data_IF_865580893406
#
_entry.id   IF_865580893406
#
_cell.length_a   1.000
_cell.length_b   1.000
_cell.length_c   1.000
_cell.angle_alpha   90.00
_cell.angle_beta   90.00
_cell.angle_gamma   90.00
#
_symmetry.space_group_name_H-M   'P 1'
#
loop_
_entity.id
_entity.type
_entity.pdbx_description
1 polymer ?
#
# COMPACT_ATOMS: atom_id res chain seq x y z
N UNK A 1 0.86 32.22 7.67
CA UNK A 1 2.25 31.49 7.31
C UNK A 1 2.74 31.23 8.82
N UNK A 2 3.50 29.93 8.72
CA UNK A 2 4.01 29.35 9.49
C UNK A 2 5.12 29.86 10.62
N UNK A 3 5.21 29.79 11.98
CA UNK A 3 6.50 31.03 12.32
C UNK A 3 7.58 29.79 12.64
N UNK A 4 8.41 30.41 12.67
CA UNK A 4 10.32 29.92 12.89
C UNK A 4 9.64 28.55 13.56
N UNK A 5 9.02 28.93 15.12
CA UNK A 5 9.39 27.77 15.76
C UNK A 5 8.19 26.79 15.69
N UNK A 6 6.97 26.91 14.31
CA UNK A 6 6.57 25.76 14.42
C UNK A 6 6.67 24.97 12.99
N UNK A 7 7.72 25.79 12.62
CA UNK A 7 8.75 25.13 11.25
C UNK A 7 9.58 23.80 11.72
N UNK A 8 10.79 24.56 12.94
CA UNK A 8 11.15 23.48 13.69
C UNK A 8 10.52 22.60 14.49
N UNK A 9 9.36 22.34 14.69
CA UNK A 9 8.87 21.43 15.42
C UNK A 9 8.47 20.56 14.14
N UNK A 10 7.41 21.48 13.26
CA UNK A 10 6.98 19.89 12.23
C UNK A 10 8.36 19.87 11.64
N UNK A 11 9.77 20.20 11.64
CA UNK A 11 10.90 19.29 11.01
C UNK A 11 11.18 17.93 12.01
N UNK A 12 10.86 18.15 12.83
CA UNK A 12 11.66 17.33 14.31
C UNK A 12 10.43 16.00 14.24
N UNK A 13 8.84 16.30 13.89
CA UNK A 13 7.96 15.85 14.16
C UNK A 13 8.28 14.99 12.93
N UNK A 14 8.53 15.46 11.79
CA UNK A 14 9.16 14.82 10.38
C UNK A 14 10.10 13.65 10.19
N UNK A 15 11.09 14.63 11.26
CA UNK A 15 12.42 13.27 11.56
C UNK A 15 12.15 11.99 12.06
N UNK A 16 11.51 12.30 13.20
CA UNK A 16 10.92 11.36 13.67
C UNK A 16 9.83 10.12 13.00
N UNK A 17 9.02 10.68 11.97
CA UNK A 17 8.06 9.85 11.34
C UNK A 17 9.12 9.63 10.57
N UNK A 18 9.79 9.65 10.02
CA UNK A 18 11.23 9.16 9.32
C UNK A 18 11.73 7.86 9.30
N UNK A 19 11.86 8.06 10.71
CA UNK A 19 12.82 6.90 11.30
C UNK A 19 12.30 6.23 12.15
N UNK A 20 11.08 6.20 12.56
CA UNK A 20 9.90 4.92 12.87
C UNK A 20 9.25 4.39 11.96
N UNK A 21 8.90 5.19 10.55
CA UNK A 21 8.50 4.11 9.72
C UNK A 21 9.61 3.25 8.69
N UNK A 22 9.23 2.25 8.55
CA UNK A 22 9.82 1.06 8.05
C UNK A 22 9.68 1.51 6.08
N UNK A 23 8.44 1.67 6.20
CA UNK A 23 7.62 2.14 4.91
C UNK A 23 7.58 3.71 4.07
N UNK A 24 7.58 4.38 3.70
CA UNK A 24 7.87 5.72 2.91
C UNK A 24 7.17 6.16 1.33
N UNK A 25 6.04 6.35 1.26
CA UNK A 25 5.26 6.28 -0.11
C UNK A 25 5.06 8.28 -0.25
N UNK A 26 5.63 8.13 -1.99
CA UNK A 26 5.53 9.16 -2.45
C UNK A 26 4.62 9.73 -3.29
N UNK A 27 3.45 10.60 -3.30
CA UNK A 27 2.41 10.62 -4.33
C UNK A 27 2.36 11.67 -4.81
N UNK A 28 1.74 12.03 -5.66
CA UNK A 28 1.11 13.31 -5.98
C UNK A 28 -0.48 13.24 -5.72
N UNK A 29 -0.61 14.33 -5.84
CA UNK A 29 -2.58 14.72 -4.95
C UNK A 29 -2.94 15.77 -5.89
N UNK A 30 -2.21 16.05 -6.82
CA UNK A 30 -3.16 17.69 -7.78
C UNK A 30 -4.38 16.65 -8.36
N UNK A 31 -5.35 17.56 -8.48
CA UNK A 31 -6.69 17.15 -9.05
C UNK A 31 -7.51 16.30 -8.04
N UNK A 32 -7.48 16.03 -6.98
CA UNK A 32 -7.98 14.92 -5.96
C UNK A 32 -8.89 16.20 -5.20
N UNK A 33 -10.33 15.70 -4.84
CA UNK A 33 -10.91 16.44 -4.55
C UNK A 33 -11.12 16.31 -2.54
N UNK A 34 -11.27 17.31 -2.02
CA UNK A 34 -11.24 16.98 -0.28
C UNK A 34 -12.19 15.95 0.12
N UNK A 35 -13.76 15.48 -0.24
CA UNK A 35 -13.93 14.18 -0.01
C UNK A 35 -12.80 12.63 -0.56
N UNK A 36 -12.40 12.98 -1.42
CA UNK A 36 -11.70 11.38 -2.00
C UNK A 36 -10.50 11.87 -0.93
N UNK A 37 -9.70 13.28 -0.92
CA UNK A 37 -8.55 13.07 0.06
C UNK A 37 -8.14 12.78 1.50
N UNK A 38 -10.03 12.66 2.11
CA UNK A 38 -10.52 12.14 3.05
C UNK A 38 -11.03 11.11 3.36
N UNK A 39 -11.23 10.66 2.12
CA UNK A 39 -11.48 8.70 2.26
C UNK A 39 -10.61 8.28 1.79
N UNK A 40 -9.38 8.33 1.57
CA UNK A 40 -8.23 8.17 1.63
C UNK A 40 -7.41 8.05 2.50
N UNK A 41 -7.50 9.53 3.70
CA UNK A 41 -7.04 9.10 5.13
C UNK A 41 -7.74 7.93 5.71
N UNK A 42 -8.96 8.43 5.61
CA UNK A 42 -9.94 7.27 6.51
C UNK A 42 -8.93 5.38 6.55
N UNK A 43 -9.23 5.31 5.07
CA UNK A 43 -8.85 3.96 4.78
C UNK A 43 -7.78 3.86 4.93
N UNK A 44 -6.25 4.51 5.15
CA UNK A 44 -5.22 4.57 5.34
C UNK A 44 -4.77 4.43 6.85
N UNK A 45 -5.97 5.27 8.09
CA UNK A 45 -6.27 5.40 9.18
C UNK A 45 -6.07 3.69 9.92
N UNK A 46 -7.08 3.36 8.75
CA UNK A 46 -7.56 2.07 9.46
C UNK A 46 -6.65 0.76 9.64
N UNK A 47 -5.42 1.11 8.65
CA UNK A 47 -3.95 0.13 9.08
C UNK A 47 -3.33 1.06 9.39
N UNK A 48 -3.02 1.47 10.41
CA UNK A 48 -1.86 2.41 10.61
C UNK A 48 -1.04 3.09 9.68
N UNK A 49 -1.45 3.65 9.07
CA UNK A 49 -0.85 4.20 7.85
C UNK A 49 -1.06 5.97 8.15
N UNK A 50 -0.13 6.86 8.16
CA UNK A 50 -0.23 8.34 8.41
C UNK A 50 -0.09 8.78 7.09
N UNK A 51 -1.21 9.59 6.54
CA UNK A 51 -1.19 10.32 5.40
C UNK A 51 -0.99 11.79 5.30
N UNK A 52 0.04 12.10 5.39
CA UNK A 52 -0.01 14.00 5.32
C UNK A 52 0.76 14.73 3.87
N UNK A 53 0.16 15.53 3.63
CA UNK A 53 0.50 16.50 2.76
C UNK A 53 1.78 17.60 3.19
N UNK A 54 3.24 17.42 2.54
CA UNK A 54 4.47 18.01 2.95
C UNK A 54 4.58 19.22 2.48
N UNK A 55 5.34 20.40 2.68
CA UNK A 55 5.90 20.98 2.39
C UNK A 55 7.82 20.82 1.66
N UNK A 56 7.67 20.46 -0.08
CA UNK A 56 8.51 19.61 -0.32
C UNK A 56 10.22 20.13 0.21
N UNK A 57 9.96 22.05 0.54
CA UNK A 57 11.18 22.59 1.43
C UNK A 57 11.67 22.12 2.50
N UNK A 58 10.80 21.88 3.80
CA UNK A 58 10.73 21.87 4.67
C UNK A 58 11.11 19.93 4.96
N UNK A 59 10.50 19.09 3.80
CA UNK A 59 10.64 17.71 4.32
C UNK A 59 11.87 17.60 3.75
N UNK A 60 12.33 18.31 2.93
CA UNK A 60 13.90 17.52 2.04
C UNK A 60 14.89 18.15 3.04
N UNK A 61 14.75 19.22 4.36
CA UNK A 61 15.83 19.65 5.29
C UNK A 61 15.46 18.65 6.49
N UNK A 62 14.37 17.92 6.65
CA UNK A 62 14.29 16.56 7.41
C UNK A 62 15.37 15.42 6.81
N UNK A 63 14.66 14.73 5.44
CA UNK A 63 14.99 13.91 5.04
C UNK A 63 16.78 14.07 4.89
N UNK A 64 17.28 15.47 5.25
CA UNK A 64 18.95 15.45 5.50
C UNK A 64 19.57 15.04 6.59
N UNK A 65 18.58 14.72 7.73
CA UNK A 65 18.91 14.42 8.76
C UNK A 65 18.94 13.28 9.15
N UNK A 66 18.15 12.38 8.01
CA UNK A 66 17.57 10.91 8.56
C UNK A 66 18.20 10.32 7.02
N UNK A 67 18.25 9.24 7.46
CA UNK A 67 19.15 7.71 6.62
C UNK A 67 18.43 7.63 4.84
N UNK A 68 17.37 8.78 4.94
CA UNK A 68 16.28 8.82 3.66
C UNK A 68 16.89 9.97 2.35
N UNK A 69 17.97 10.18 2.57
CA UNK A 69 18.62 11.46 1.43
C UNK A 69 18.07 11.26 0.35
N UNK A 70 18.42 10.08 -0.10
CA UNK A 70 18.03 10.08 -1.53
C UNK A 70 16.83 9.76 -1.75
N UNK A 71 15.75 9.83 -1.33
CA UNK A 71 14.13 10.26 -1.67
C UNK A 71 14.25 12.16 -2.03
N UNK A 72 15.27 12.80 -1.43
CA UNK A 72 15.09 14.13 -2.01
C UNK A 72 14.87 14.11 -3.41
N UNK A 73 15.22 13.68 -4.73
CA UNK A 73 14.87 13.75 -5.98
C UNK A 73 13.38 13.73 -6.19
N UNK A 74 12.89 12.82 -5.33
CA UNK A 74 11.29 12.35 -6.06
C UNK A 74 10.24 13.25 -5.18
N UNK A 75 10.89 14.48 -4.33
CA UNK A 75 9.80 15.49 -3.49
C UNK A 75 10.11 16.77 -5.16
N UNK A 76 9.25 16.53 -5.46
CA UNK A 76 9.06 17.65 -6.76
C UNK A 76 7.54 17.71 -6.87
N UNK A 77 7.34 18.62 -7.08
CA UNK A 77 5.67 19.15 -7.53
C UNK A 77 4.73 19.18 -6.15
N UNK A 78 3.51 19.26 -6.03
CA UNK A 78 2.63 18.96 -4.73
C UNK A 78 2.59 17.28 -4.36
N UNK A 79 3.24 17.08 -3.27
CA UNK A 79 3.71 16.04 -2.90
C UNK A 79 2.77 15.74 -1.76
N UNK A 80 2.40 14.85 -1.41
CA UNK A 80 1.91 13.87 -0.26
C UNK A 80 3.16 12.53 0.20
N UNK A 81 2.84 12.59 1.68
CA UNK A 81 3.92 11.29 2.04
C UNK A 81 3.19 10.59 3.09
N UNK A 82 3.13 8.90 2.82
CA UNK A 82 2.48 8.30 3.41
C UNK A 82 3.36 7.41 3.71
N UNK A 83 3.45 7.11 5.35
CA UNK A 83 4.33 6.86 6.42
C UNK A 83 3.49 5.39 7.31
N UNK A 84 4.52 4.45 6.69
CA UNK A 84 3.72 3.22 7.27
C UNK A 84 5.10 2.04 8.03
N UNK A 85 4.42 1.57 9.31
CA UNK A 85 5.45 0.23 9.17
C UNK A 85 5.37 -0.93 8.31
N UNK A 86 3.79 -1.32 7.50
CA UNK A 86 3.53 -1.69 6.21
C UNK A 86 3.76 -0.92 5.20
N UNK A 87 4.92 -2.14 4.51
CA UNK A 87 4.77 -1.05 3.27
C UNK A 87 3.92 -1.79 2.02
N UNK A 88 3.62 -3.03 2.18
CA UNK A 88 3.07 -3.79 1.17
C UNK A 88 1.49 -3.08 1.30
N UNK A 89 0.95 -3.32 2.46
CA UNK A 89 -0.46 -2.68 2.93
C UNK A 89 -0.42 -0.97 2.10
N UNK A 90 0.02 -0.09 2.87
CA UNK A 90 0.42 1.17 1.83
C UNK A 90 0.61 1.39 0.44
N UNK A 91 1.40 0.31 -0.03
CA UNK A 91 1.89 0.60 -1.62
C UNK A 91 0.24 -0.46 -1.75
N UNK A 92 -0.49 -1.18 -1.66
CA UNK A 92 -1.68 -1.97 -2.09
C UNK A 92 -2.60 -0.66 -1.96
N UNK A 93 -3.12 0.02 -0.88
CA UNK A 93 -4.13 0.85 -0.73
C UNK A 93 -4.01 2.29 -1.55
N UNK A 94 -2.43 2.45 -1.43
CA UNK A 94 -2.15 3.44 -2.86
C UNK A 94 -2.27 3.57 -4.55
N UNK A 95 -2.31 2.03 -4.35
CA UNK A 95 -2.47 1.56 -5.95
C UNK A 95 -3.29 1.12 -6.13
N UNK A 96 -4.54 0.75 -5.06
CA UNK A 96 -6.24 0.64 -5.81
C UNK A 96 -6.21 2.01 -5.71
N UNK A 97 -6.31 3.11 -4.91
CA UNK A 97 -6.82 4.13 -4.98
C UNK A 97 -6.79 5.09 -6.35
N UNK A 98 -4.86 4.54 -6.81
CA UNK A 98 -4.75 5.47 -8.14
C UNK A 98 -5.57 5.01 -9.20
N UNK A 99 -5.74 3.35 -9.11
CA UNK A 99 -6.32 3.04 -10.24
C UNK A 99 -8.20 3.55 -10.20
N UNK A 100 -8.92 3.77 -9.10
CA UNK A 100 -9.74 3.94 -9.00
C UNK A 100 -9.98 5.77 -9.45
N UNK A 101 -8.73 6.24 -9.17
CA UNK A 101 -8.80 7.92 -9.38
C UNK A 101 -7.75 8.10 -10.17
N UNK A 102 -7.48 8.23 -11.65
CA UNK A 102 -6.25 9.03 -12.25
C UNK A 102 -5.67 10.32 -11.47
N UNK A 103 -6.03 11.24 -10.52
CA UNK A 103 -5.45 12.35 -10.47
C UNK A 103 -4.13 11.83 -9.10
N UNK A 104 -4.50 10.78 -8.61
CA UNK A 104 -3.36 10.17 -7.67
C UNK A 104 -2.45 9.48 -8.63
N UNK A 105 -1.24 10.05 -8.49
CA UNK A 105 0.01 9.85 -8.99
C UNK A 105 0.99 8.94 -7.94
N UNK A 106 1.30 7.85 -8.11
CA UNK A 106 2.61 7.02 -7.56
C UNK A 106 4.01 7.94 -8.22
N UNK A 107 4.63 7.91 -7.85
CA UNK A 107 5.79 8.94 -7.96
C UNK A 107 7.29 7.49 -7.42
N UNK A 108 6.98 7.52 -6.07
CA UNK A 108 8.04 6.32 -5.66
C UNK A 108 7.64 5.67 -4.48
N UNK A 109 8.46 5.58 -3.62
CA UNK A 109 9.01 5.55 -2.08
C UNK A 109 10.02 4.80 -1.82
N UNK A 110 10.00 4.64 -0.40
CA UNK A 110 11.49 3.71 0.17
C UNK A 110 10.55 2.52 1.02
N UNK A 111 11.56 1.16 1.27
CA UNK A 111 11.47 0.14 1.90
C UNK A 111 12.60 -0.07 2.69
N UNK A 112 12.89 -0.42 3.89
CA UNK A 112 13.73 -0.63 4.14
C UNK A 112 15.12 -0.42 4.09
N UNK A 113 15.71 0.92 3.12
CA UNK A 113 16.09 1.81 3.01
C UNK A 113 16.55 1.45 1.10
N UNK A 114 15.66 0.65 0.83
CA UNK A 114 15.94 0.47 -0.81
C UNK A 114 14.96 1.33 -1.57
N UNK A 115 15.46 2.24 -2.16
CA UNK A 115 14.10 3.77 -3.02
C UNK A 115 13.27 2.48 -4.62
N UNK A 116 12.07 2.42 -4.24
CA UNK A 116 11.35 2.24 -4.66
C UNK A 116 10.75 3.09 -6.13
N UNK A 117 11.24 2.37 -7.24
CA UNK A 117 10.70 3.63 -8.40
C UNK A 117 9.02 2.96 -8.65
N UNK A 118 8.05 4.01 -9.43
CA UNK A 118 6.58 3.45 -9.63
C UNK A 118 6.94 2.56 -10.10
N UNK A 119 7.14 1.41 -10.81
CA UNK A 119 7.03 0.21 -11.09
C UNK A 119 7.32 -1.28 -10.30
N UNK A 120 7.98 -0.76 -9.16
CA UNK A 120 8.56 -1.16 -8.09
C UNK A 120 7.22 -1.31 -6.82
N UNK A 121 7.06 0.13 -6.61
CA UNK A 121 5.84 0.38 -5.81
C UNK A 121 4.64 -0.61 -6.30
N UNK A 122 4.26 -0.56 -7.50
CA UNK A 122 3.27 -1.46 -8.36
C UNK A 122 3.67 -2.92 -7.95
N UNK A 123 4.89 -3.25 -8.25
CA UNK A 123 5.37 -4.83 -7.73
C UNK A 123 4.55 -5.36 -6.03
N UNK A 124 5.34 -4.12 -5.18
CA UNK A 124 5.56 -4.56 -3.97
C UNK A 124 3.66 -4.41 -3.43
N UNK A 125 3.07 -3.53 -4.29
CA UNK A 125 1.28 -3.68 -4.07
C UNK A 125 0.61 -4.86 -4.59
N UNK A 126 1.17 -5.98 -5.47
CA UNK A 126 0.31 -6.80 -6.09
C UNK A 126 1.57 -8.12 -5.15
N UNK A 127 2.60 -8.15 -3.94
CA UNK A 127 2.88 -8.83 -3.23
C UNK A 127 1.75 -9.23 -2.19
N UNK A 128 1.73 -10.44 -1.85
CA UNK A 128 0.82 -10.83 -0.80
C UNK A 128 1.01 -10.29 0.85
N UNK A 129 0.00 -9.75 1.82
CA UNK A 129 0.82 -9.72 3.17
C UNK A 129 1.11 -11.09 3.79
N UNK A 130 1.63 -10.82 4.93
CA UNK A 130 2.22 -11.89 5.47
C UNK A 130 1.11 -12.79 5.57
N UNK A 131 0.12 -12.83 6.26
CA UNK A 131 -1.16 -13.63 6.54
C UNK A 131 -1.51 -14.38 4.98
N UNK A 132 -1.77 -13.60 3.99
CA UNK A 132 -2.18 -14.21 3.08
C UNK A 132 -0.73 -15.20 2.12
N UNK A 133 0.45 -14.50 2.60
CA UNK A 133 1.43 -15.71 2.39
C UNK A 133 1.62 -16.60 2.67
N UNK A 134 1.57 -16.57 4.43
CA UNK A 134 1.36 -17.87 5.17
C UNK A 134 -0.29 -19.02 4.94
N UNK A 135 -1.06 -18.42 4.70
CA UNK A 135 -2.25 -18.76 3.82
C UNK A 135 -1.90 -19.82 2.55
N UNK A 136 -1.15 -18.91 1.59
CA UNK A 136 -0.71 -19.55 0.69
C UNK A 136 -0.24 -20.56 0.77
N UNK A 137 1.16 -20.68 1.39
CA UNK A 137 1.68 -21.97 2.39
C UNK A 137 0.99 -23.24 2.62
N UNK A 138 0.21 -22.78 3.50
CA UNK A 138 -0.73 -23.78 4.29
C UNK A 138 -1.34 -24.54 3.11
N UNK A 139 -2.28 -23.97 1.99
CA UNK A 139 -3.23 -24.16 0.85
C UNK A 139 -2.25 -24.83 0.41
N UNK A 140 -0.81 -24.46 -0.45
CA UNK A 140 -0.49 -25.63 -1.41
C UNK A 140 0.00 -26.74 -0.53
N UNK A 141 0.66 -26.88 0.78
CA UNK A 141 0.68 -28.31 1.26
C UNK A 141 -0.55 -29.03 1.55
N UNK A 142 -1.86 -28.10 1.66
CA UNK A 142 -3.32 -28.95 1.55
C UNK A 142 -3.86 -29.80 0.60
N UNK A 143 -3.09 -29.16 -0.90
CA UNK A 143 -3.49 -28.95 -2.32
C UNK A 143 -3.44 -30.39 -2.72
N UNK A 144 -2.25 -31.12 -2.72
CA UNK A 144 -2.55 -33.23 -2.91
C UNK A 144 -3.26 -33.49 -2.34
N UNK A 145 -3.84 -33.37 -0.83
CA UNK A 145 -5.14 -34.37 -0.32
C UNK A 145 -6.48 -33.85 -0.65
N UNK A 146 -6.54 -32.54 -0.68
CA UNK A 146 -8.08 -31.66 -1.74
C UNK A 146 -8.14 -32.49 -3.19
N UNK A 147 -7.15 -32.20 -3.66
CA UNK A 147 -6.83 -33.45 -4.95
C UNK A 147 -8.14 -34.56 -4.90
N UNK A 148 -6.92 -35.20 -4.17
CA UNK A 148 -7.73 -36.75 -3.98
C UNK A 148 -9.02 -36.90 -3.70
N UNK A 149 -9.16 -36.47 -2.51
CA UNK A 149 -10.76 -36.14 -2.32
C UNK A 149 -11.85 -35.69 -3.11
N UNK A 150 -11.33 -34.51 -3.81
CA UNK A 150 -11.96 -34.44 -4.80
C UNK A 150 -12.11 -35.61 -6.29
N UNK A 151 -11.17 -35.95 -6.22
CA UNK A 151 -11.33 -37.38 -7.54
C UNK A 151 -11.99 -38.43 -6.98
N UNK A 152 -12.12 -38.68 -5.93
CA UNK A 152 -13.20 -39.71 -5.11
C UNK A 152 -14.25 -39.40 -5.19
N UNK A 153 -14.75 -37.93 -5.08
CA UNK A 153 -16.21 -37.15 -5.45
C UNK A 153 -16.71 -36.85 -6.42
N UNK A 154 -15.92 -36.90 -6.72
CA UNK A 154 -16.42 -36.37 -8.35
C UNK A 154 -17.45 -37.34 -8.92
N UNK A 155 -17.49 -38.64 -9.43
CA UNK A 155 -18.24 -39.83 -9.89
C UNK A 155 -19.71 -39.22 -9.20
N UNK A 156 -19.71 -39.46 -7.69
CA UNK A 156 -20.81 -39.28 -7.27
C UNK A 156 -22.05 -37.76 -7.50
N UNK A 157 -20.87 -36.75 -7.16
CA UNK A 157 -21.68 -35.05 -7.85
C UNK A 157 -21.64 -34.98 -9.16
N UNK A 158 -21.31 -35.78 -10.52
CA UNK A 158 -21.29 -35.53 -11.72
C UNK A 158 -22.91 -36.34 -11.82
N UNK A 159 -23.22 -37.28 -11.13
CA UNK A 159 -24.26 -38.21 -10.98
C UNK A 159 -25.51 -37.23 -10.53
N UNK A 160 -25.32 -36.70 -9.37
CA UNK A 160 -26.00 -35.72 -8.71
C UNK A 160 -26.68 -34.39 -9.68
N UNK A 161 -25.69 -33.85 -10.30
CA UNK A 161 -25.77 -32.63 -11.16
C UNK A 161 -26.68 -33.29 -12.25
N UNK A 162 -26.52 -34.43 -13.05
CA UNK A 162 -27.33 -34.83 -13.91
C UNK A 162 -28.21 -34.97 -13.74
N UNK A 163 -28.50 -35.34 -12.69
CA UNK A 163 -29.81 -36.02 -11.70
C UNK A 163 -30.96 -35.06 -11.81
N UNK A 164 -30.22 -33.79 -11.15
CA UNK A 164 -30.40 -32.45 -10.77
C UNK A 164 -31.26 -31.66 -11.99
N UNK A 165 -30.36 -31.99 -13.43
CA UNK A 165 -30.43 -31.18 -14.32
C UNK A 165 -31.71 -32.19 -15.28
N UNK A 166 -32.02 -33.20 -15.21
CA UNK A 166 -32.63 -33.91 -15.50
C UNK A 166 -33.95 -33.93 -15.17
N UNK A 167 -34.04 -33.16 -13.80
CA UNK A 167 -35.12 -33.20 -13.16
C UNK A 167 -35.81 -31.71 -13.05
N UNK A 168 -35.00 -30.63 -13.80
CA UNK A 168 -35.84 -29.58 -14.09
C UNK A 168 -36.45 -29.54 -15.40
N UNK A 169 -36.21 -30.57 -16.57
CA UNK A 169 -36.84 -30.64 -17.80
C UNK A 169 -38.23 -30.82 -17.51
#
# INVERSE_FOLDING_TARGET
>A
MMSKEQKKNYITEMTSNFENSKAIMITHYQGLTMPQLDELRSKMREHGIIFKITKNRITKLALEKTKCKDLSNLFTGPTAVAFGEDAIMSARILSKFAKENENLKLIGGMMDNEILDQAAVMNVANLPTLDEARAKIVGILRSPAQRIASILLAPASKIAILAFEKSKK
#
